data_IF_059222774135
#
_entry.id   IF_059222774135
#
_cell.length_a   1.000
_cell.length_b   1.000
_cell.length_c   1.000
_cell.angle_alpha   90.00
_cell.angle_beta   90.00
_cell.angle_gamma   90.00
#
_symmetry.space_group_name_H-M   'P 1'
#
loop_
_entity.id
_entity.type
_entity.pdbx_description
1 polymer ?
#
# COMPACT_ATOMS: atom_id res chain seq x y z
N UNK A 1 -1.85 47.00 52.20
CA UNK A 1 -1.31 45.93 52.63
C UNK A 1 -1.24 45.46 51.51
N UNK A 2 -0.19 44.82 51.04
CA UNK A 2 0.07 43.39 50.13
C UNK A 2 0.30 42.05 50.90
N UNK A 3 0.45 40.91 50.18
CA UNK A 3 1.18 39.82 50.46
C UNK A 3 1.53 39.04 49.79
N UNK A 4 3.08 38.86 50.88
CA UNK A 4 3.69 38.24 50.07
C UNK A 4 3.66 36.36 50.67
N UNK A 5 3.33 35.59 49.51
CA UNK A 5 3.18 34.06 50.18
C UNK A 5 4.88 33.41 49.70
N UNK A 6 5.47 32.71 50.46
CA UNK A 6 6.55 32.09 50.77
C UNK A 6 6.06 30.72 50.27
N UNK A 7 7.09 30.34 49.51
CA UNK A 7 6.71 28.38 48.92
C UNK A 7 8.06 27.77 48.92
N UNK A 8 8.35 27.13 50.19
CA UNK A 8 9.72 26.68 49.93
C UNK A 8 9.87 25.01 49.81
N UNK A 9 10.69 24.21 48.52
CA UNK A 9 10.67 22.95 48.45
C UNK A 9 11.27 22.25 49.36
N UNK A 10 11.14 21.68 50.37
CA UNK A 10 11.87 20.82 51.62
C UNK A 10 11.52 19.61 52.04
N UNK A 11 12.24 18.34 51.61
CA UNK A 11 11.85 17.35 52.31
C UNK A 11 12.29 16.89 53.54
N UNK A 12 11.16 16.95 54.30
CA UNK A 12 10.88 16.71 56.20
C UNK A 12 10.67 15.58 56.55
N UNK A 13 11.09 15.37 57.77
CA UNK A 13 11.29 13.92 58.34
C UNK A 13 10.34 14.12 59.08
N UNK A 14 9.83 12.94 59.94
CA UNK A 14 8.63 13.07 60.78
C UNK A 14 8.99 13.66 61.92
N UNK A 15 8.20 14.65 62.79
CA UNK A 15 8.38 15.74 63.83
C UNK A 15 9.12 17.12 63.96
N UNK A 16 9.75 17.25 62.30
CA UNK A 16 9.81 18.65 62.07
C UNK A 16 9.00 19.55 61.65
N UNK A 17 9.52 20.30 62.08
CA UNK A 17 8.56 22.02 61.90
C UNK A 17 9.71 23.34 61.27
N UNK A 18 9.26 23.64 60.08
CA UNK A 18 10.22 24.13 59.69
C UNK A 18 9.39 26.11 59.50
N UNK A 19 10.54 26.86 59.61
CA UNK A 19 10.23 28.33 60.31
C UNK A 19 11.23 29.03 58.93
N UNK A 20 10.53 30.53 58.75
CA UNK A 20 11.13 31.25 57.92
C UNK A 20 11.45 32.44 59.01
N UNK A 21 12.83 32.53 58.73
CA UNK A 21 13.43 33.68 59.28
C UNK A 21 13.57 34.86 58.65
N UNK A 22 13.34 36.31 59.01
CA UNK A 22 12.89 37.46 58.49
C UNK A 22 14.11 38.19 59.18
N UNK A 23 15.10 38.90 58.90
CA UNK A 23 16.17 40.20 59.20
C UNK A 23 16.34 39.87 60.36
N UNK A 24 17.14 38.67 60.50
CA UNK A 24 17.53 37.89 62.20
C UNK A 24 16.32 38.38 63.16
N UNK A 25 15.09 38.89 63.20
CA UNK A 25 14.51 39.04 64.30
C UNK A 25 13.09 38.54 64.09
N UNK A 26 11.87 38.09 63.37
CA UNK A 26 11.00 37.25 62.92
C UNK A 26 11.28 36.39 62.61
N UNK A 27 10.25 35.43 63.33
CA UNK A 27 10.26 34.10 62.84
C UNK A 27 8.93 33.42 62.43
N UNK A 28 8.47 33.23 61.72
CA UNK A 28 6.89 32.78 61.05
C UNK A 28 7.02 31.24 60.67
N UNK A 29 5.86 30.32 61.42
CA UNK A 29 6.31 28.92 61.10
C UNK A 29 5.58 29.00 59.96
N UNK A 30 6.27 27.66 59.02
CA UNK A 30 5.41 27.49 57.68
C UNK A 30 4.46 26.78 57.87
N UNK A 31 3.89 25.89 57.11
CA UNK A 31 2.60 25.03 56.95
C UNK A 31 3.00 24.05 55.82
N UNK A 32 2.86 22.87 55.79
CA UNK A 32 3.03 21.62 55.32
C UNK A 32 2.44 21.18 53.91
N UNK A 33 2.53 21.08 52.87
CA UNK A 33 1.49 20.87 52.06
C UNK A 33 2.06 19.39 51.06
N UNK A 34 1.27 19.07 50.27
CA UNK A 34 1.33 17.72 49.50
C UNK A 34 2.71 17.84 48.84
N UNK A 35 3.59 17.26 48.12
CA UNK A 35 4.83 17.32 47.17
C UNK A 35 5.86 18.33 48.42
N UNK A 36 5.97 18.15 49.37
CA UNK A 36 7.53 19.07 50.33
C UNK A 36 7.23 20.43 50.33
N UNK A 37 6.14 21.02 49.87
CA UNK A 37 6.49 22.24 49.97
C UNK A 37 5.92 22.63 50.85
N UNK A 38 6.60 23.72 51.74
CA UNK A 38 6.20 24.48 52.67
C UNK A 38 5.81 25.71 52.51
N UNK A 39 4.61 26.21 53.04
CA UNK A 39 3.97 27.47 52.86
C UNK A 39 3.71 28.68 53.58
N UNK A 40 4.49 29.84 53.79
CA UNK A 40 4.48 30.82 54.84
C UNK A 40 3.87 31.81 54.18
N UNK A 41 3.18 33.03 54.92
CA UNK A 41 2.44 34.12 54.44
C UNK A 41 2.91 35.42 55.05
N UNK A 42 3.48 36.33 54.61
CA UNK A 42 3.80 37.80 55.32
C UNK A 42 3.08 38.69 54.68
N UNK A 43 2.54 39.82 55.37
CA UNK A 43 2.06 40.93 55.15
C UNK A 43 2.70 42.02 55.24
N UNK A 44 2.53 42.89 54.83
CA UNK A 44 3.43 44.17 54.63
C UNK A 44 2.79 45.45 54.12
N UNK A 45 3.33 46.49 54.78
CA UNK A 45 2.46 47.87 54.73
C UNK A 45 3.79 48.76 53.59
N UNK A 46 3.74 48.66 52.39
CA UNK A 46 4.49 49.57 51.85
C UNK A 46 5.50 48.80 51.50
N UNK A 47 6.57 49.07 49.99
CA UNK A 47 7.65 48.69 49.36
C UNK A 47 8.73 48.67 50.85
N UNK A 48 9.39 47.48 51.13
CA UNK A 48 10.36 46.71 52.12
C UNK A 48 10.97 46.30 51.45
N UNK A 49 12.51 46.49 51.86
CA UNK A 49 13.61 45.18 52.00
C UNK A 49 13.64 44.18 52.64
N UNK A 50 13.54 42.65 52.02
CA UNK A 50 13.89 42.17 53.35
C UNK A 50 14.82 40.36 52.90
N UNK A 51 15.65 40.09 53.89
CA UNK A 51 16.52 39.64 54.18
C UNK A 51 15.61 38.13 54.97
N UNK A 52 16.12 36.72 54.61
CA UNK A 52 15.28 35.51 54.87
C UNK A 52 16.30 34.48 54.52
N UNK A 53 16.18 33.44 55.73
CA UNK A 53 16.37 32.39 55.45
C UNK A 53 15.53 31.47 56.42
N UNK A 54 16.16 29.93 55.92
CA UNK A 54 14.72 28.76 56.45
C UNK A 54 15.80 28.43 57.56
N UNK A 55 14.84 27.51 58.32
CA UNK A 55 15.16 26.67 59.88
C UNK A 55 14.52 25.84 60.27
N UNK A 56 15.02 24.95 60.80
CA UNK A 56 14.31 23.37 60.82
C UNK A 56 14.59 23.26 62.57
N UNK A 57 13.18 22.90 63.26
CA UNK A 57 13.14 22.94 64.29
C UNK A 57 12.67 21.29 65.10
N UNK A 58 13.17 20.85 66.12
CA UNK A 58 12.73 19.64 66.53
C UNK A 58 11.98 19.63 67.80
N UNK A 59 10.56 19.50 68.49
CA UNK A 59 11.06 19.70 69.89
C UNK A 59 11.32 20.75 70.24
N UNK A 60 11.04 22.19 69.09
CA UNK A 60 11.63 23.47 69.79
C UNK A 60 12.95 24.05 70.16
N UNK A 61 14.20 22.91 70.06
CA UNK A 61 15.23 22.98 69.46
C UNK A 61 15.54 23.40 67.81
N UNK A 62 16.41 24.47 67.73
CA UNK A 62 16.64 24.63 66.02
C UNK A 62 17.62 23.02 66.07
N UNK A 63 16.95 22.35 64.57
CA UNK A 63 18.00 21.28 64.40
C UNK A 63 18.82 21.77 63.64
N UNK A 64 18.26 22.67 62.26
CA UNK A 64 19.34 22.68 61.49
C UNK A 64 19.01 24.64 61.23
N UNK A 65 19.90 24.64 60.57
CA UNK A 65 19.69 26.42 60.26
C UNK A 65 20.23 26.32 58.06
N UNK A 66 19.76 27.11 57.14
CA UNK A 66 20.08 26.79 55.98
C UNK A 66 21.27 27.38 55.78
N UNK A 67 22.39 26.86 55.57
CA UNK A 67 23.51 27.13 55.18
C UNK A 67 23.91 27.49 53.99
N UNK A 68 23.40 28.69 53.55
CA UNK A 68 24.05 29.66 52.55
C UNK A 68 24.64 30.65 52.33
N UNK A 69 25.59 29.89 50.90
CA UNK A 69 26.62 30.54 50.34
C UNK A 69 26.43 31.69 49.87
N UNK A 70 24.98 33.04 50.36
CA UNK A 70 24.75 33.78 50.10
C UNK A 70 22.95 34.33 50.86
N UNK A 71 22.99 35.47 51.82
CA UNK A 71 21.45 35.70 51.83
C UNK A 71 20.56 35.71 50.89
N UNK A 72 19.45 35.14 51.11
CA UNK A 72 17.67 35.47 50.18
C UNK A 72 17.71 37.02 50.54
N UNK A 73 17.73 37.69 49.38
CA UNK A 73 16.98 39.23 49.43
C UNK A 73 16.57 39.58 48.98
N UNK A 74 15.32 40.60 48.88
CA UNK A 74 14.53 41.18 47.80
C UNK A 74 13.99 42.21 48.05
N UNK A 75 13.84 43.52 47.24
CA UNK A 75 12.86 44.74 47.25
C UNK A 75 11.63 44.26 46.89
N UNK A 76 10.93 44.29 48.12
CA UNK A 76 9.23 43.91 47.44
C UNK A 76 8.54 45.87 47.34
N UNK A 77 8.06 45.95 46.13
CA UNK A 77 7.24 46.76 46.09
C UNK A 77 5.95 47.21 46.72
N UNK A 78 5.48 46.18 47.70
CA UNK A 78 4.65 46.37 48.15
C UNK A 78 3.09 46.02 47.45
N UNK A 79 3.62 45.01 46.37
CA UNK A 79 2.10 44.46 45.80
C UNK A 79 2.07 42.90 46.29
N UNK A 80 1.44 42.52 45.54
CA UNK A 80 1.35 40.84 46.02
C UNK A 80 2.32 40.02 45.05
N UNK A 81 2.92 39.26 45.77
CA UNK A 81 4.16 38.27 45.29
C UNK A 81 3.85 36.80 45.94
N UNK A 82 4.22 36.31 45.07
CA UNK A 82 4.73 34.57 45.34
C UNK A 82 6.02 34.76 45.48
N UNK A 83 6.66 33.65 46.40
CA UNK A 83 8.24 33.82 46.56
C UNK A 83 8.32 31.94 45.92
N UNK A 84 9.27 31.42 45.59
CA UNK A 84 9.32 30.51 45.19
C UNK A 84 11.02 29.43 45.87
N UNK A 85 11.16 29.65 46.57
CA UNK A 85 12.41 28.55 46.97
C UNK A 85 12.63 27.71 46.65
N UNK A 86 14.05 26.93 46.72
CA UNK A 86 14.60 25.28 47.45
C UNK A 86 16.06 25.25 48.36
N UNK A 87 15.43 24.74 48.73
CA UNK A 87 16.37 24.60 49.93
C UNK A 87 17.67 23.92 50.05
N UNK A 88 18.06 22.76 48.80
CA UNK A 88 19.22 22.21 48.30
C UNK A 88 20.05 23.79 47.51
N UNK A 89 18.95 24.18 46.50
CA UNK A 89 19.16 25.01 45.94
C UNK A 89 18.89 26.94 46.01
N UNK A 90 19.49 26.99 46.39
CA UNK A 90 19.26 28.40 47.10
C UNK A 90 19.69 29.74 45.72
N UNK A 91 20.33 29.59 44.82
CA UNK A 91 20.89 30.41 43.73
C UNK A 91 19.05 30.82 42.90
N UNK A 92 18.53 28.95 43.16
CA UNK A 92 16.97 29.21 42.37
C UNK A 92 16.13 30.17 43.06
N UNK A 93 16.05 31.34 43.81
CA UNK A 93 14.83 32.17 44.04
C UNK A 93 13.98 32.53 43.16
N UNK A 94 13.02 32.23 43.11
CA UNK A 94 11.87 32.61 41.89
C UNK A 94 11.15 33.60 42.23
N UNK A 95 11.18 35.12 42.54
CA UNK A 95 9.96 36.26 43.10
C UNK A 95 9.19 36.37 41.74
N UNK A 96 7.27 36.20 42.07
CA UNK A 96 6.85 36.60 41.17
C UNK A 96 5.55 36.78 41.58
N UNK A 97 5.63 38.42 40.58
CA UNK A 97 4.34 38.85 41.30
C UNK A 97 2.31 38.21 40.57
N UNK A 98 1.84 37.96 41.29
CA UNK A 98 0.56 37.27 41.19
C UNK A 98 -0.29 37.55 39.79
N UNK A 99 0.01 39.11 39.30
CA UNK A 99 -0.36 39.61 38.26
C UNK A 99 0.08 38.73 36.71
N UNK A 100 1.27 38.46 37.17
CA UNK A 100 2.18 37.93 36.13
C UNK A 100 1.76 36.35 36.03
N UNK A 101 1.63 35.54 36.89
CA UNK A 101 1.35 34.22 37.18
C UNK A 101 -0.12 33.76 36.97
N UNK A 102 -0.87 35.07 37.01
CA UNK A 102 -2.41 35.20 36.08
C UNK A 102 -2.32 35.28 34.71
N UNK A 103 -1.21 35.96 34.03
CA UNK A 103 -1.17 36.39 32.80
C UNK A 103 -0.83 35.28 31.74
N UNK A 104 0.70 34.24 32.31
CA UNK A 104 0.72 33.47 31.78
C UNK A 104 -0.50 32.25 31.88
N UNK A 105 -0.76 32.16 33.14
CA UNK A 105 -1.75 31.11 32.46
C UNK A 105 -2.85 31.09 31.43
N UNK A 106 -3.26 32.59 31.61
CA UNK A 106 -4.09 32.90 30.46
C UNK A 106 -3.54 32.68 29.07
N UNK A 107 -2.24 33.22 29.07
CA UNK A 107 -1.78 32.84 27.60
C UNK A 107 -1.83 31.87 27.30
N UNK A 108 -1.57 30.51 28.17
CA UNK A 108 -1.46 29.27 27.86
C UNK A 108 -3.17 28.41 27.87
N UNK A 109 -3.82 29.28 28.15
CA UNK A 109 -5.40 28.46 28.04
C UNK A 109 -5.80 29.05 26.56
N UNK A 110 -5.48 30.13 26.21
CA UNK A 110 -5.47 30.67 25.14
C UNK A 110 -4.43 30.05 23.62
N UNK A 111 -3.54 29.38 24.29
CA UNK A 111 -2.28 28.69 23.25
C UNK A 111 -3.03 27.42 23.01
N UNK A 112 -3.58 26.85 23.70
CA UNK A 112 -4.62 25.48 24.12
C UNK A 112 -5.46 25.46 23.38
N UNK A 113 -6.44 26.36 23.29
CA UNK A 113 -7.63 26.70 22.79
C UNK A 113 -7.33 26.79 21.20
N UNK A 114 -6.44 27.64 20.91
CA UNK A 114 -5.91 27.56 19.55
C UNK A 114 -5.94 26.68 18.99
N UNK A 115 -5.06 25.65 19.62
CA UNK A 115 -4.20 24.25 19.36
C UNK A 115 -5.41 22.99 18.97
N UNK A 116 -6.94 23.27 19.64
CA UNK A 116 -8.09 22.26 19.76
C UNK A 116 -8.53 22.85 18.75
N UNK A 117 -8.89 24.38 18.25
CA UNK A 117 -9.43 24.74 17.26
C UNK A 117 -8.29 24.46 15.72
N UNK A 118 -7.40 24.53 15.98
CA UNK A 118 -6.90 24.03 14.74
C UNK A 118 -6.98 22.58 14.02
N UNK A 119 -6.94 21.74 15.62
CA UNK A 119 -6.64 20.79 15.17
C UNK A 119 -7.97 20.14 14.77
N UNK A 120 -9.50 20.36 15.23
CA UNK A 120 -10.66 20.58 15.07
C UNK A 120 -11.16 20.48 13.21
N UNK A 121 -10.12 21.80 13.05
CA UNK A 121 -10.27 22.10 11.64
C UNK A 121 -9.73 21.04 10.56
N UNK A 122 -8.72 20.63 11.19
CA UNK A 122 -7.90 20.06 10.30
C UNK A 122 -8.30 18.36 10.04
N UNK A 123 -8.99 18.18 11.31
CA UNK A 123 -9.60 16.81 10.87
C UNK A 123 -11.14 16.96 10.14
N UNK A 124 -11.91 18.36 10.31
CA UNK A 124 -13.07 18.22 9.46
C UNK A 124 -12.65 18.44 7.96
N UNK A 125 -11.86 18.80 7.74
CA UNK A 125 -11.05 19.03 6.41
C UNK A 125 -10.46 17.64 5.72
N UNK A 126 -9.91 16.85 6.23
CA UNK A 126 -8.98 15.72 6.05
C UNK A 126 -10.52 14.53 5.65
N UNK A 127 -11.67 14.65 6.65
CA UNK A 127 -12.67 13.57 6.50
C UNK A 127 -13.66 14.52 5.22
N UNK A 128 -13.20 15.57 4.25
CA UNK A 128 -14.07 16.25 4.00
C UNK A 128 -13.79 15.56 2.87
N UNK A 129 -12.17 15.80 2.59
CA UNK A 129 -11.77 15.97 1.30
C UNK A 129 -11.60 14.16 0.91
N UNK A 130 -11.61 13.03 2.15
CA UNK A 130 -11.34 11.60 2.18
C UNK A 130 -12.91 11.13 1.73
N UNK A 131 -13.85 12.14 1.97
CA UNK A 131 -15.65 11.84 1.26
C UNK A 131 -15.69 11.86 0.09
N UNK A 132 -14.86 13.37 -0.38
CA UNK A 132 -15.04 13.49 -1.78
C UNK A 132 -14.05 12.76 -2.55
N UNK A 133 -13.38 12.67 -2.79
CA UNK A 133 -12.27 11.40 -2.90
C UNK A 133 -12.94 9.91 -3.19
N UNK A 134 -13.21 9.14 -2.09
CA UNK A 134 -14.37 8.22 -1.97
C UNK A 134 -15.41 8.28 -3.05
N UNK A 135 -16.23 9.33 -3.18
CA UNK A 135 -17.24 9.42 -4.03
C UNK A 135 -17.07 9.31 -5.22
N UNK A 136 -15.49 9.95 -5.66
CA UNK A 136 -14.98 10.38 -7.24
C UNK A 136 -14.71 8.93 -7.91
N UNK A 137 -13.64 8.51 -6.41
CA UNK A 137 -13.64 6.86 -7.31
C UNK A 137 -14.63 5.80 -7.32
N UNK A 138 -15.80 5.67 -6.87
CA UNK A 138 -16.48 5.32 -7.13
C UNK A 138 -17.01 5.38 -8.22
N UNK A 139 -17.80 6.91 -8.45
CA UNK A 139 -18.06 7.34 -9.82
C UNK A 139 -17.33 6.82 -10.98
N UNK A 140 -15.60 6.87 -11.04
CA UNK A 140 -15.14 6.22 -11.91
C UNK A 140 -15.44 4.97 -12.40
N UNK A 141 -15.36 4.32 -11.19
CA UNK A 141 -15.30 2.91 -10.99
C UNK A 141 -16.57 2.21 -12.24
N UNK A 142 -17.44 2.91 -11.70
CA UNK A 142 -19.22 2.76 -11.99
C UNK A 142 -18.82 2.99 -13.72
N UNK A 143 -18.75 4.23 -14.08
CA UNK A 143 -18.40 4.33 -15.34
C UNK A 143 -17.57 3.65 -16.37
N UNK A 144 -16.33 3.12 -15.92
CA UNK A 144 -15.60 2.10 -15.73
C UNK A 144 -16.37 0.90 -16.60
N UNK A 145 -16.88 0.25 -15.25
CA UNK A 145 -17.45 -0.84 -15.57
C UNK A 145 -18.51 -0.77 -16.63
N UNK A 146 -19.79 -0.13 -16.80
CA UNK A 146 -20.80 0.09 -17.23
C UNK A 146 -19.82 0.59 -19.25
N UNK A 147 -19.18 1.16 -19.11
CA UNK A 147 -18.21 1.13 -20.40
C UNK A 147 -17.61 -0.29 -21.27
N UNK A 148 -17.18 -0.90 -20.26
CA UNK A 148 -16.08 -1.95 -20.64
C UNK A 148 -17.28 -3.14 -20.91
N UNK A 149 -18.50 -3.70 -20.26
CA UNK A 149 -19.83 -4.23 -19.98
C UNK A 149 -20.83 -3.74 -21.77
N UNK A 150 -20.11 -2.71 -21.82
CA UNK A 150 -21.38 -1.70 -23.37
C UNK A 150 -19.76 -2.85 -24.40
N UNK A 151 -18.67 -2.36 -24.15
CA UNK A 151 -18.25 -2.81 -25.37
C UNK A 151 -17.72 -4.35 -25.21
N UNK A 152 -18.00 -5.04 -24.34
CA UNK A 152 -17.79 -6.63 -24.73
C UNK A 152 -19.36 -7.30 -24.83
N UNK A 153 -20.04 -6.68 -24.77
CA UNK A 153 -21.59 -6.99 -25.25
C UNK A 153 -21.45 -7.05 -26.80
N UNK A 154 -20.71 -5.39 -27.28
CA UNK A 154 -20.65 -4.94 -28.52
C UNK A 154 -19.83 -6.16 -29.74
N UNK A 155 -18.94 -6.60 -28.75
CA UNK A 155 -17.90 -7.30 -29.48
C UNK A 155 -18.84 -8.82 -29.44
N UNK A 156 -19.20 -9.32 -28.51
CA UNK A 156 -20.07 -10.74 -28.67
C UNK A 156 -21.01 -11.06 -29.97
N UNK A 157 -21.94 -9.58 -30.04
CA UNK A 157 -22.80 -9.42 -30.82
C UNK A 157 -22.28 -9.46 -32.52
N UNK A 158 -21.25 -8.65 -32.62
CA UNK A 158 -20.26 -8.82 -33.99
C UNK A 158 -19.59 -10.21 -34.19
N UNK A 159 -19.14 -10.46 -33.49
CA UNK A 159 -18.68 -12.35 -33.74
C UNK A 159 -19.58 -13.08 -33.40
N UNK A 160 -21.16 -12.68 -33.24
CA UNK A 160 -22.30 -13.73 -33.41
C UNK A 160 -22.49 -14.02 -34.51
N UNK A 161 -22.69 -12.47 -35.28
CA UNK A 161 -23.54 -12.40 -36.71
C UNK A 161 -22.53 -12.80 -37.21
N UNK A 162 -21.12 -12.81 -36.95
CA UNK A 162 -19.67 -13.02 -38.31
C UNK A 162 -19.94 -14.72 -38.27
N UNK A 163 -19.95 -15.59 -37.24
CA UNK A 163 -20.23 -16.97 -37.48
C UNK A 163 -21.29 -17.03 -37.94
N UNK A 164 -22.59 -16.41 -37.78
CA UNK A 164 -23.91 -17.12 -38.54
C UNK A 164 -23.81 -16.99 -40.17
N UNK A 165 -22.91 -15.96 -40.33
CA UNK A 165 -23.28 -15.12 -41.94
C UNK A 165 -21.89 -16.33 -42.24
N UNK A 166 -20.81 -17.01 -41.83
CA UNK A 166 -19.91 -17.66 -42.37
C UNK A 166 -20.83 -19.07 -42.30
N UNK A 167 -21.13 -19.78 -41.63
CA UNK A 167 -22.11 -21.18 -41.42
C UNK A 167 -23.15 -20.47 -42.73
N UNK A 168 -23.65 -19.58 -42.51
CA UNK A 168 -25.00 -19.60 -43.67
C UNK A 168 -24.98 -19.25 -45.40
N UNK A 169 -23.39 -19.01 -45.31
CA UNK A 169 -22.22 -19.23 -46.56
C UNK A 169 -21.54 -20.63 -46.87
N UNK A 170 -21.56 -21.13 -46.33
CA UNK A 170 -20.92 -22.60 -45.78
C UNK A 170 -22.18 -22.99 -46.20
N UNK A 171 -23.27 -23.36 -46.14
CA UNK A 171 -24.32 -24.22 -46.18
C UNK A 171 -24.91 -23.88 -47.62
N UNK A 172 -25.06 -22.50 -47.81
CA UNK A 172 -25.38 -22.00 -49.53
C UNK A 172 -24.24 -22.96 -50.42
N UNK A 173 -22.85 -22.75 -50.32
CA UNK A 173 -21.90 -23.10 -50.88
C UNK A 173 -22.11 -24.51 -50.89
N UNK A 174 -22.09 -25.58 -49.80
CA UNK A 174 -22.39 -26.56 -50.20
C UNK A 174 -23.71 -27.45 -50.72
N UNK A 175 -24.84 -26.55 -50.64
CA UNK A 175 -26.24 -26.95 -51.50
C UNK A 175 -25.94 -26.40 -52.92
N UNK A 176 -25.72 -25.62 -52.98
CA UNK A 176 -25.04 -25.17 -54.88
C UNK A 176 -23.96 -26.24 -55.49
N UNK A 177 -23.24 -26.63 -54.25
CA UNK A 177 -22.20 -27.76 -55.13
C UNK A 177 -23.18 -29.28 -55.57
N UNK A 178 -23.95 -29.44 -54.16
CA UNK A 178 -24.98 -30.50 -54.34
C UNK A 178 -25.64 -30.26 -55.53
N UNK A 179 -26.59 -29.51 -55.56
CA UNK A 179 -27.07 -29.50 -57.08
C UNK A 179 -26.28 -29.33 -58.41
N UNK A 180 -25.05 -29.08 -58.22
CA UNK A 180 -24.40 -28.75 -59.67
C UNK A 180 -23.86 -30.07 -59.91
N UNK A 181 -23.68 -30.75 -59.39
CA UNK A 181 -22.97 -31.98 -58.86
C UNK A 181 -24.35 -33.07 -59.79
N UNK A 182 -25.32 -33.02 -58.84
CA UNK A 182 -26.48 -33.78 -59.46
C UNK A 182 -26.89 -33.70 -60.92
N UNK A 183 -26.84 -32.07 -61.33
CA UNK A 183 -27.33 -31.80 -62.39
C UNK A 183 -26.22 -32.18 -63.46
N UNK A 184 -25.05 -32.14 -63.10
CA UNK A 184 -23.68 -32.65 -64.07
C UNK A 184 -23.89 -34.08 -64.42
N UNK A 185 -24.02 -34.57 -63.81
CA UNK A 185 -24.18 -36.46 -63.30
C UNK A 185 -25.28 -36.80 -64.18
N UNK A 186 -26.73 -35.70 -64.33
CA UNK A 186 -27.79 -36.37 -65.09
C UNK A 186 -27.27 -36.10 -66.23
N UNK A 187 -26.75 -34.86 -66.76
CA UNK A 187 -26.03 -34.49 -68.38
C UNK A 187 -25.50 -35.64 -68.81
N UNK A 188 -24.16 -35.98 -68.21
CA UNK A 188 -23.37 -36.90 -68.43
C UNK A 188 -24.25 -38.39 -68.74
N UNK A 189 -24.73 -38.53 -67.68
CA UNK A 189 -25.73 -40.18 -68.05
C UNK A 189 -26.45 -39.95 -69.70
N UNK A 190 -27.34 -39.24 -69.41
CA UNK A 190 -27.95 -38.59 -71.55
C UNK A 190 -27.28 -38.73 -71.75
N UNK A 191 -26.07 -37.81 -71.73
CA UNK A 191 -24.95 -38.17 -73.08
C UNK A 191 -24.40 -39.63 -73.49
N UNK A 192 -24.27 -40.00 -72.38
CA UNK A 192 -23.36 -41.04 -72.47
C UNK A 192 -24.72 -42.60 -72.88
N UNK A 193 -25.77 -42.54 -72.71
CA UNK A 193 -26.86 -43.15 -73.50
C UNK A 193 -27.02 -42.68 -74.40
N UNK A 194 -26.92 -41.53 -74.85
CA UNK A 194 -26.71 -41.03 -76.52
C UNK A 194 -25.88 -41.40 -77.22
N UNK A 195 -24.56 -41.39 -76.68
CA UNK A 195 -23.49 -41.99 -77.54
C UNK A 195 -23.22 -43.82 -77.69
N UNK A 196 -24.26 -44.56 -76.21
CA UNK A 196 -23.76 -46.05 -76.48
C UNK A 196 -24.91 -46.04 -77.42
N UNK A 197 -26.44 -45.75 -77.95
CA UNK A 197 -27.38 -46.23 -78.80
C UNK A 197 -26.86 -45.58 -80.09
N UNK A 198 -25.77 -44.58 -80.26
CA UNK A 198 -25.11 -44.14 -81.50
C UNK A 198 -23.90 -45.46 -82.11
N UNK A 199 -23.02 -45.72 -80.88
CA UNK A 199 -22.25 -46.56 -80.76
C UNK A 199 -22.99 -48.24 -81.32
N UNK A 200 -23.78 -48.60 -80.96
CA UNK A 200 -24.57 -49.57 -81.37
C UNK A 200 -25.57 -49.76 -82.28
N UNK A 201 -25.82 -48.57 -83.08
CA UNK A 201 -26.15 -48.63 -84.39
C UNK A 201 -24.28 -48.69 -85.21
N UNK A 202 -23.49 -47.62 -85.15
CA UNK A 202 -22.41 -47.77 -85.94
C UNK A 202 -21.67 -49.60 -85.84
N UNK A 203 -22.49 -50.25 -84.65
CA UNK A 203 -21.50 -51.82 -84.57
C UNK A 203 -22.75 -52.54 -85.15
N UNK A 204 -23.79 -52.34 -85.38
CA UNK A 204 -24.64 -52.93 -85.94
C UNK A 204 -24.50 -52.72 -87.82
N UNK A 205 -24.14 -51.48 -87.94
CA UNK A 205 -23.35 -51.66 -89.31
C UNK A 205 -22.37 -51.49 -89.83
N UNK A 206 -21.26 -51.58 -89.23
CA UNK A 206 -19.85 -52.65 -89.31
C UNK A 206 -19.97 -53.94 -89.46
N UNK A 207 -20.80 -54.75 -88.29
CA UNK A 207 -21.15 -55.73 -88.61
C UNK A 207 -21.89 -56.91 -89.56
N UNK A 208 -22.45 -55.70 -90.37
CA UNK A 208 -22.68 -55.72 -91.83
C UNK A 208 -21.73 -55.97 -93.16
N UNK A 209 -20.55 -55.60 -92.90
CA UNK A 209 -19.21 -55.07 -93.80
C UNK A 209 -17.96 -56.52 -93.93
N UNK A 210 -18.10 -57.24 -92.94
CA UNK A 210 -16.38 -57.78 -92.76
C UNK A 210 -16.41 -59.41 -93.79
N UNK A 211 -15.55 -59.17 -94.16
CA UNK A 211 -14.78 -60.69 -94.73
C UNK A 211 -13.84 -61.14 -93.95
N UNK A 212 -13.65 -62.56 -93.86
CA UNK A 212 -13.04 -63.70 -93.36
C UNK A 212 -10.98 -63.52 -94.01
N UNK A 213 -10.50 -64.08 -92.97
CA UNK A 213 -9.05 -64.71 -92.83
C UNK A 213 -7.78 -63.36 -92.05
N UNK A 214 -7.11 -63.72 -91.68
CA UNK A 214 -6.92 -65.04 -91.46
C UNK A 214 -5.26 -64.88 -90.05
N UNK A 215 -4.35 -66.13 -89.60
CA UNK A 215 -3.34 -65.70 -88.44
C UNK A 215 -2.35 -64.66 -88.77
N UNK A 216 -1.72 -64.24 -87.89
CA UNK A 216 0.02 -64.87 -87.46
C UNK A 216 -0.03 -64.21 -86.43
N UNK A 217 0.68 -63.90 -85.34
CA UNK A 217 1.89 -63.70 -84.00
C UNK A 217 2.18 -61.98 -84.01
N UNK A 218 2.29 -62.25 -82.73
CA UNK A 218 3.11 -62.01 -82.02
C UNK A 218 2.69 -60.86 -80.21
N UNK A 219 2.87 -62.12 -79.51
CA UNK A 219 2.12 -61.43 -78.11
C UNK A 219 3.54 -60.98 -76.87
N UNK A 220 3.67 -60.35 -76.44
CA UNK A 220 4.14 -59.82 -74.99
C UNK A 220 3.74 -58.78 -74.04
N UNK A 221 3.21 -59.09 -73.01
CA UNK A 221 2.09 -58.66 -71.89
C UNK A 221 2.19 -57.30 -71.25
N UNK A 222 1.48 -56.41 -70.83
CA UNK A 222 1.77 -55.31 -70.29
C UNK A 222 0.17 -55.34 -69.35
N UNK A 223 0.48 -55.49 -67.80
CA UNK A 223 -0.52 -55.91 -67.23
C UNK A 223 -0.94 -54.38 -66.13
N UNK A 224 -2.33 -54.48 -66.21
CA UNK A 224 -3.07 -53.06 -65.83
C UNK A 224 -2.98 -53.33 -63.93
N UNK A 225 -2.40 -52.90 -63.35
CA UNK A 225 -1.85 -51.88 -62.09
C UNK A 225 -3.56 -51.47 -61.74
N UNK A 226 -4.18 -52.22 -60.55
CA UNK A 226 -5.07 -51.89 -59.66
C UNK A 226 -4.09 -51.37 -58.62
N UNK A 227 -4.87 -49.72 -57.89
CA UNK A 227 -4.85 -49.49 -56.87
C UNK A 227 -4.20 -49.26 -56.18
N UNK A 228 -4.46 -47.68 -55.06
CA UNK A 228 -3.91 -47.09 -53.93
C UNK A 228 -2.30 -47.55 -53.53
N UNK A 229 -1.85 -46.23 -52.89
CA UNK A 229 -1.04 -46.73 -51.55
C UNK A 229 -1.59 -45.45 -50.54
N UNK A 230 -2.58 -46.14 -49.58
CA UNK A 230 -2.20 -45.76 -48.00
C UNK A 230 -0.41 -45.84 -47.72
N UNK A 231 0.17 -44.60 -47.31
CA UNK A 231 0.95 -45.25 -46.17
C UNK A 231 1.18 -43.73 -45.46
N UNK A 232 0.89 -43.49 -45.05
CA UNK A 232 0.83 -42.36 -43.92
C UNK A 232 1.56 -43.61 -42.84
N UNK A 233 2.46 -42.61 -41.83
CA UNK A 233 3.48 -43.35 -40.25
C UNK A 233 4.20 -43.63 -40.86
N UNK A 234 5.88 -42.53 -41.23
CA UNK A 234 6.73 -42.57 -40.61
C UNK A 234 7.33 -41.15 -40.75
N UNK A 235 6.65 -40.56 -40.50
CA UNK A 235 6.91 -38.52 -40.78
C UNK A 235 6.29 -37.95 -39.50
N UNK A 236 5.88 -38.52 -38.40
CA UNK A 236 4.89 -37.74 -37.33
C UNK A 236 5.56 -38.05 -36.19
N UNK A 237 6.62 -39.18 -36.13
CA UNK A 237 6.97 -39.13 -34.90
C UNK A 237 8.42 -38.38 -34.60
N UNK A 238 9.29 -38.42 -35.78
CA UNK A 238 10.40 -37.26 -35.97
C UNK A 238 10.67 -35.85 -35.36
N UNK A 239 9.06 -35.70 -35.61
CA UNK A 239 8.73 -33.81 -35.81
C UNK A 239 8.37 -34.03 -34.48
N UNK A 240 7.85 -34.58 -33.54
CA UNK A 240 7.14 -34.63 -32.27
C UNK A 240 8.20 -34.80 -31.09
N UNK A 241 9.44 -35.72 -31.47
CA UNK A 241 10.52 -36.12 -30.64
C UNK A 241 11.59 -34.83 -30.36
N UNK A 242 11.47 -34.55 -31.57
CA UNK A 242 12.65 -32.98 -31.83
C UNK A 242 11.43 -31.67 -31.07
N UNK A 243 10.34 -31.76 -30.98
CA UNK A 243 9.52 -30.59 -30.27
C UNK A 243 9.66 -30.53 -29.19
N UNK A 244 9.65 -31.97 -28.56
CA UNK A 244 9.90 -32.15 -27.16
C UNK A 244 11.07 -31.81 -26.67
N UNK A 245 12.15 -32.31 -27.42
CA UNK A 245 13.95 -32.48 -27.26
C UNK A 245 13.96 -30.35 -26.57
N UNK A 246 13.56 -29.93 -27.16
CA UNK A 246 13.24 -28.27 -27.83
C UNK A 246 12.56 -27.90 -26.48
N UNK A 247 11.82 -28.10 -26.24
CA UNK A 247 10.58 -28.05 -25.20
C UNK A 247 11.23 -28.18 -23.67
N UNK A 248 11.79 -28.92 -23.54
CA UNK A 248 12.58 -29.45 -22.35
C UNK A 248 14.10 -28.88 -22.00
N UNK A 249 14.42 -28.37 -23.44
CA UNK A 249 16.06 -27.46 -22.96
C UNK A 249 15.29 -26.28 -22.66
N UNK A 250 14.04 -25.70 -22.97
CA UNK A 250 13.89 -24.23 -23.12
C UNK A 250 13.48 -24.19 -22.02
N UNK A 251 13.06 -24.85 -20.98
CA UNK A 251 12.79 -24.93 -19.81
C UNK A 251 13.09 -24.97 -18.62
N UNK A 252 14.76 -26.07 -19.36
CA UNK A 252 15.69 -25.83 -17.70
C UNK A 252 16.40 -24.78 -18.27
N UNK A 253 16.17 -23.89 -19.02
CA UNK A 253 16.84 -22.61 -19.38
C UNK A 253 16.06 -21.49 -18.25
N UNK A 254 15.06 -21.53 -18.37
CA UNK A 254 14.16 -20.78 -17.94
C UNK A 254 14.54 -20.68 -15.98
N UNK A 255 14.20 -21.99 -15.51
CA UNK A 255 14.21 -22.44 -14.11
C UNK A 255 15.80 -21.69 -14.13
N UNK A 256 16.64 -22.22 -14.49
CA UNK A 256 18.22 -21.41 -14.53
C UNK A 256 18.12 -20.22 -13.92
N UNK A 257 17.63 -19.22 -14.88
CA UNK A 257 17.33 -17.76 -15.37
C UNK A 257 16.62 -17.33 -13.90
N UNK A 258 15.66 -17.72 -13.71
CA UNK A 258 14.83 -17.65 -12.11
C UNK A 258 15.30 -17.84 -11.10
N UNK A 259 16.04 -18.87 -10.88
CA UNK A 259 17.12 -19.24 -9.65
C UNK A 259 17.91 -18.04 -9.66
N UNK A 260 18.64 -17.86 -10.81
CA UNK A 260 19.61 -16.41 -10.38
C UNK A 260 18.88 -15.08 -10.12
N UNK A 261 17.75 -14.88 -10.44
CA UNK A 261 16.86 -13.73 -10.59
C UNK A 261 16.44 -13.95 -8.89
N UNK A 262 16.43 -15.38 -8.43
CA UNK A 262 16.15 -14.81 -6.79
C UNK A 262 17.25 -14.82 -6.04
N UNK A 263 18.39 -15.34 -6.40
CA UNK A 263 19.81 -15.47 -5.67
C UNK A 263 20.30 -13.77 -5.72
N UNK A 264 19.63 -13.27 -6.50
CA UNK A 264 20.20 -11.86 -7.27
C UNK A 264 19.37 -11.16 -6.23
N UNK A 265 18.20 -10.96 -6.01
CA UNK A 265 17.37 -10.67 -5.14
C UNK A 265 16.99 -10.70 -3.90
N UNK A 266 17.84 -11.76 -3.06
CA UNK A 266 18.24 -12.02 -1.93
C UNK A 266 19.29 -11.20 -1.22
N UNK A 267 20.25 -11.40 -2.36
CA UNK A 267 21.59 -10.65 -2.31
C UNK A 267 21.72 -9.06 -1.85
N UNK A 268 20.35 -8.56 -2.64
CA UNK A 268 19.91 -7.22 -2.26
C UNK A 268 19.19 -6.62 -1.01
N UNK A 269 18.42 -7.76 -0.85
CA UNK A 269 17.65 -7.87 0.37
C UNK A 269 19.18 -7.75 1.82
N UNK A 270 19.80 -8.54 1.49
CA UNK A 270 20.82 -9.15 2.84
C UNK A 270 21.79 -7.91 3.20
N UNK A 271 21.62 -7.09 1.58
CA UNK A 271 22.87 -5.55 1.60
C UNK A 271 22.34 -4.68 2.44
N UNK A 272 20.48 -4.62 1.65
CA UNK A 272 19.79 -3.51 2.74
C UNK A 272 19.98 -3.64 3.95
N UNK A 273 19.83 -4.85 4.64
CA UNK A 273 19.43 -5.11 6.21
C UNK A 273 20.61 -4.50 6.56
N UNK A 274 21.97 -4.75 5.85
CA UNK A 274 23.34 -4.54 6.51
C UNK A 274 23.86 -3.28 6.79
N UNK A 275 22.93 -2.45 5.30
CA UNK A 275 23.39 -1.01 5.34
C UNK A 275 22.16 -0.47 6.51
N UNK A 276 21.14 -1.03 6.52
CA UNK A 276 19.82 -0.33 7.98
C UNK A 276 20.48 -0.71 9.43
N UNK A 277 21.28 -1.50 9.75
CA UNK A 277 22.09 -1.95 10.83
C UNK A 277 23.07 -1.16 11.28
N UNK A 278 23.89 -0.71 10.05
CA UNK A 278 25.41 0.64 10.16
C UNK A 278 24.55 1.72 10.59
N UNK A 279 23.42 2.03 10.28
CA UNK A 279 22.71 2.99 10.22
C UNK A 279 22.46 3.48 11.64
N UNK A 280 22.18 2.39 12.19
CA UNK A 280 21.57 2.71 13.61
C UNK A 280 22.32 2.39 14.42
N UNK A 281 23.84 1.98 14.40
CA UNK A 281 25.15 2.26 15.53
C UNK A 281 25.34 3.48 15.42
N UNK A 282 25.56 4.04 14.40
CA UNK A 282 25.73 5.08 14.08
C UNK A 282 25.27 6.71 14.99
N UNK A 283 23.57 5.98 15.24
CA UNK A 283 22.97 7.41 16.00
C UNK A 283 23.01 7.42 17.51
N UNK A 284 23.91 6.04 18.10
CA UNK A 284 23.74 5.71 19.20
C UNK A 284 25.60 6.64 19.90
N UNK A 285 26.27 6.81 19.11
CA UNK A 285 27.28 7.48 19.58
C UNK A 285 27.76 9.07 19.38
N UNK A 286 27.00 10.18 18.91
CA UNK A 286 26.87 11.32 18.88
C UNK A 286 26.21 11.53 19.92
N UNK A 287 26.35 11.82 21.14
CA UNK A 287 26.11 12.67 22.25
C UNK A 287 27.48 12.78 22.71
#
# INVERSE_FOLDING_TARGET
MATIDFNIHYITYFGQELYICFNDSEYLPMSWTSGHIWVGKKTINGPIHLEWYYLVKVHNKIQRIEEVHGLREYNFNGNNVSVRDWWYYPDLTYVTDVLHEQSTMNRQDINKQLLDEKIFKAKKEAEEKAKKEAEEKAKKEAEEKAKKEAEERARKEAEERARKEAEERARKEAEEKARKEAEEKARKEAEEKAKKEKSEKEKQERLKQLPSLDESVGFYPVQRSKGSPSSSERSSERSESNRLKRSSQIQEQIRKYEELAKSSQEEVQKNLRHSSSSQRVSKNFGK
#
